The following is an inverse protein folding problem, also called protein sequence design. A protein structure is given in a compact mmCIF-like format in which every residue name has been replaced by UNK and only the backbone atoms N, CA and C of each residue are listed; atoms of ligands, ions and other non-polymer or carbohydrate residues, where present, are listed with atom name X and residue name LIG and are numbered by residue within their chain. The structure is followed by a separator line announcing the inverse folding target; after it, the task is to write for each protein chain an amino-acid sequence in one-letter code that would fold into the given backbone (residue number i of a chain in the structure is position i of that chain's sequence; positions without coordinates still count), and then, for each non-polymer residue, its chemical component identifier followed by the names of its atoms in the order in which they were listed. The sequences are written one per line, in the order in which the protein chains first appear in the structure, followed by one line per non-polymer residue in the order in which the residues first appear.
data_IF_701738767121
#
_entry.id   IF_701738767121
#
_cell.length_a   1.000
_cell.length_b   1.000
_cell.length_c   1.000
_cell.angle_alpha   90.00
_cell.angle_beta   90.00
_cell.angle_gamma   90.00
#
_symmetry.space_group_name_H-M   'P 1'
#
loop_
_entity.id
_entity.type
_entity.pdbx_description
1 polymer ?
#
# COMPACT_ATOMS: atom_id res chain seq x y z
N UNK A 1 18.91 -28.03 -60.06
CA UNK A 1 20.36 -26.89 -59.11
C UNK A 1 19.47 -26.02 -58.49
N UNK A 2 20.22 -26.42 -56.74
CA UNK A 2 20.49 -25.64 -55.59
C UNK A 2 19.22 -24.00 -55.29
N UNK A 3 18.85 -24.76 -54.35
CA UNK A 3 17.99 -23.41 -53.56
C UNK A 3 17.50 -23.34 -52.20
N UNK A 4 18.12 -24.21 -50.96
CA UNK A 4 18.27 -24.39 -50.19
C UNK A 4 17.80 -23.08 -49.35
N UNK A 5 16.47 -23.22 -48.82
CA UNK A 5 15.95 -22.48 -47.57
C UNK A 5 16.64 -22.12 -46.73
N UNK A 6 17.24 -21.66 -46.05
CA UNK A 6 18.18 -21.60 -44.55
C UNK A 6 16.86 -20.81 -44.00
N UNK A 7 16.02 -21.28 -43.02
CA UNK A 7 15.49 -20.95 -42.15
C UNK A 7 15.89 -20.58 -40.94
N UNK A 8 16.55 -19.43 -40.09
CA UNK A 8 17.09 -18.60 -39.43
C UNK A 8 15.98 -18.58 -38.07
N UNK A 9 16.41 -19.78 -37.38
CA UNK A 9 15.16 -19.58 -36.10
C UNK A 9 15.73 -18.96 -35.01
N UNK A 10 15.41 -17.44 -35.04
CA UNK A 10 15.60 -17.01 -33.71
C UNK A 10 14.98 -17.24 -32.84
N UNK A 11 15.85 -17.73 -32.17
CA UNK A 11 15.18 -18.29 -30.14
C UNK A 11 15.45 -16.59 -29.78
N UNK A 12 14.13 -15.73 -29.97
CA UNK A 12 13.78 -14.50 -29.04
C UNK A 12 13.86 -15.50 -27.29
N UNK A 13 15.18 -15.51 -26.72
CA UNK A 13 14.44 -15.33 -24.84
C UNK A 13 13.55 -14.21 -24.72
N UNK A 14 12.19 -14.27 -24.67
CA UNK A 14 11.71 -13.31 -24.12
C UNK A 14 11.92 -13.51 -22.92
N UNK A 15 12.46 -12.78 -22.02
CA UNK A 15 13.16 -12.51 -20.50
C UNK A 15 11.56 -12.09 -19.49
N UNK A 16 10.81 -13.41 -19.21
CA UNK A 16 9.95 -13.25 -18.16
C UNK A 16 10.06 -11.69 -17.41
N UNK A 17 8.96 -10.85 -17.23
CA UNK A 17 8.98 -9.67 -16.49
C UNK A 17 8.76 -10.27 -14.68
N UNK A 18 10.03 -11.13 -14.38
CA UNK A 18 9.69 -11.45 -12.96
C UNK A 18 9.69 -10.45 -11.52
N UNK A 19 10.30 -9.13 -12.34
CA UNK A 19 10.42 -7.98 -11.62
C UNK A 19 8.84 -7.35 -11.36
N UNK A 20 8.00 -7.57 -11.99
CA UNK A 20 6.56 -7.37 -11.23
C UNK A 20 6.12 -8.15 -9.86
N UNK A 21 5.99 -9.65 -10.12
CA UNK A 21 4.73 -10.24 -9.47
C UNK A 21 6.00 -10.19 -7.96
N UNK A 22 7.50 -10.69 -7.76
CA UNK A 22 8.55 -10.03 -6.49
C UNK A 22 8.14 -9.11 -5.65
N UNK A 23 7.72 -7.72 -6.95
CA UNK A 23 7.83 -6.56 -6.44
C UNK A 23 6.07 -6.53 -5.26
N UNK A 24 5.31 -7.00 -6.17
CA UNK A 24 3.70 -6.77 -5.55
C UNK A 24 3.98 -8.10 -4.54
N UNK A 25 4.68 -8.75 -4.05
CA UNK A 25 4.64 -9.90 -3.10
C UNK A 25 5.23 -9.11 -1.83
N UNK A 26 6.43 -8.34 -2.04
CA UNK A 26 6.86 -7.56 -1.29
C UNK A 26 5.95 -6.35 -0.44
N UNK A 27 5.77 -5.68 -1.67
CA UNK A 27 4.76 -4.53 -0.71
C UNK A 27 3.19 -5.52 -0.28
N UNK A 28 2.39 -6.17 -0.91
CA UNK A 28 1.56 -7.26 0.35
C UNK A 28 1.97 -7.23 1.27
N UNK A 29 3.55 -8.28 1.43
CA UNK A 29 3.80 -8.04 2.63
C UNK A 29 4.40 -7.12 3.61
N UNK A 30 4.34 -6.26 3.21
CA UNK A 30 4.77 -4.30 4.10
C UNK A 30 3.28 -4.34 4.24
N UNK A 31 2.53 -4.28 3.91
CA UNK A 31 0.87 -3.75 3.83
C UNK A 31 0.16 -4.92 4.95
N UNK A 32 -0.01 -5.61 4.75
CA UNK A 32 -0.11 -7.24 5.52
C UNK A 32 0.05 -6.73 7.12
N UNK A 33 1.73 -6.40 7.40
CA UNK A 33 2.19 -6.13 8.79
C UNK A 33 2.17 -5.05 9.33
N UNK A 34 1.56 -3.53 8.26
CA UNK A 34 1.73 -2.72 8.80
C UNK A 34 -0.01 -2.41 9.31
N UNK A 35 -1.15 -3.36 8.68
CA UNK A 35 -2.33 -3.23 9.08
C UNK A 35 -2.70 -4.49 10.19
N UNK A 36 -1.83 -5.19 10.24
CA UNK A 36 -2.08 -6.80 11.31
C UNK A 36 -1.07 -7.24 11.83
N UNK A 37 0.29 -6.61 11.82
CA UNK A 37 1.06 -7.35 12.92
C UNK A 37 1.86 -8.72 12.09
N UNK A 38 1.45 -8.83 10.89
CA UNK A 38 1.85 -10.60 10.54
C UNK A 38 2.03 -10.42 9.00
N UNK A 39 2.66 -11.13 9.08
CA UNK A 39 3.11 -11.28 7.20
C UNK A 39 2.26 -11.61 6.11
N UNK A 40 1.37 -12.43 6.67
CA UNK A 40 0.60 -13.50 6.02
C UNK A 40 -0.67 -14.30 6.58
N UNK A 41 -1.49 -12.51 7.39
CA UNK A 41 -2.92 -12.60 8.23
C UNK A 41 -4.02 -13.33 7.14
N UNK A 42 -5.18 -13.86 7.30
CA UNK A 42 -6.27 -14.27 7.12
C UNK A 42 -7.38 -13.41 6.33
N UNK A 43 -7.05 -11.62 7.37
CA UNK A 43 -7.50 -10.70 6.76
C UNK A 43 -6.75 -9.76 6.11
N UNK A 44 -6.33 -10.39 5.09
CA UNK A 44 -5.25 -9.29 4.25
C UNK A 44 -5.60 -8.01 3.55
N UNK A 45 -5.11 -7.01 3.79
CA UNK A 45 -5.34 -5.36 3.22
C UNK A 45 -5.24 -5.90 1.67
N UNK A 46 -6.25 -5.31 0.69
CA UNK A 46 -6.25 -5.51 -0.77
C UNK A 46 -5.95 -4.30 -1.51
N UNK A 47 -4.43 -4.48 -1.93
CA UNK A 47 -4.12 -3.16 -3.05
C UNK A 47 -5.17 -2.97 -3.99
N UNK A 48 -5.64 -1.88 -4.38
CA UNK A 48 -6.44 -1.98 -5.83
C UNK A 48 -6.25 -0.79 -6.05
N UNK A 49 -5.25 -0.16 -6.24
CA UNK A 49 -4.53 0.75 -6.98
C UNK A 49 -3.07 0.74 -6.62
N UNK A 50 -1.80 0.40 -7.91
CA UNK A 50 -0.54 0.53 -7.83
C UNK A 50 -0.16 1.75 -7.41
N UNK A 51 -0.54 2.51 -8.32
CA UNK A 51 -0.68 3.87 -8.89
C UNK A 51 -0.87 5.17 -7.88
N UNK A 52 -2.05 5.14 -7.39
CA UNK A 52 -2.03 5.88 -6.11
C UNK A 52 -1.53 5.42 -4.83
N UNK A 53 -1.08 3.85 -4.89
CA UNK A 53 -0.74 3.06 -3.86
C UNK A 53 -2.02 3.00 -2.90
N UNK A 54 -3.15 3.17 -2.87
CA UNK A 54 -4.40 2.50 -2.32
C UNK A 54 -4.89 1.46 -1.87
N UNK A 55 -4.82 1.10 -0.80
CA UNK A 55 -5.45 -0.04 -0.10
C UNK A 55 -7.15 0.00 0.45
N UNK A 56 -7.54 -0.98 0.50
CA UNK A 56 -8.90 -0.86 1.63
C UNK A 56 -8.71 -2.45 2.45
N UNK A 57 -9.12 -1.92 3.29
CA UNK A 57 -9.25 -2.93 4.53
C UNK A 57 -10.34 -2.98 5.37
N UNK A 58 -10.77 -4.09 6.19
CA UNK A 58 -11.79 -3.91 7.02
C UNK A 58 -11.96 -2.76 8.11
N UNK A 59 -13.08 -1.72 8.06
CA UNK A 59 -13.11 -1.06 9.27
C UNK A 59 -12.97 -2.05 10.66
N UNK A 60 -12.36 -2.05 11.79
CA UNK A 60 -12.65 -3.06 12.84
C UNK A 60 -13.75 -2.79 13.69
N UNK A 61 -14.86 -1.23 13.47
CA UNK A 61 -15.62 -0.93 14.10
C UNK A 61 -17.35 -1.02 13.52
N UNK A 62 -17.02 -1.04 12.23
CA UNK A 62 -18.25 -0.49 11.84
C UNK A 62 -18.19 -1.69 10.30
N UNK A 63 -19.27 -2.25 9.50
CA UNK A 63 -19.93 -3.07 8.84
C UNK A 63 -19.40 -2.69 7.44
N UNK A 64 -18.58 -1.83 7.38
CA UNK A 64 -17.80 -1.27 5.86
C UNK A 64 -16.23 -1.07 5.97
N UNK A 65 -16.17 -0.54 5.00
CA UNK A 65 -14.66 -0.59 4.34
C UNK A 65 -14.01 0.96 4.62
N UNK A 66 -12.75 0.91 4.63
CA UNK A 66 -11.95 2.30 4.93
C UNK A 66 -10.57 1.60 3.64
N UNK A 67 -10.74 3.01 2.71
CA UNK A 67 -9.60 2.85 1.25
C UNK A 67 -8.54 4.06 2.19
N UNK A 68 -7.22 3.50 2.11
CA UNK A 68 -6.17 4.35 2.27
C UNK A 68 -4.84 4.76 1.43
N UNK A 69 -4.81 5.89 0.96
CA UNK A 69 -4.28 6.36 -0.16
C UNK A 69 -2.78 6.44 -0.05
N UNK A 70 -1.89 5.62 0.53
CA UNK A 70 -0.24 5.66 1.01
C UNK A 70 0.34 6.34 -0.37
N UNK A 71 0.23 6.82 -1.21
CA UNK A 71 1.22 7.62 -2.42
C UNK A 71 0.67 9.54 -2.44
N UNK A 72 0.01 9.50 -1.41
CA UNK A 72 -0.02 11.13 -0.82
C UNK A 72 0.29 10.91 0.51
N UNK A 73 0.57 9.63 1.74
CA UNK A 73 1.22 10.02 2.54
C UNK A 73 3.06 10.25 2.30
N UNK A 74 3.69 11.47 2.96
CA UNK A 74 4.91 11.91 2.72
C UNK A 74 5.50 11.84 4.43
N UNK A 75 6.69 11.94 4.10
CA UNK A 75 7.59 11.47 5.74
C UNK A 75 6.91 12.78 6.55
N UNK A 76 7.22 14.26 6.03
CA UNK A 76 6.20 15.58 6.40
C UNK A 76 5.30 15.44 7.54
N UNK A 77 4.24 14.81 6.88
CA UNK A 77 2.85 15.21 6.85
C UNK A 77 2.34 13.78 7.46
N UNK A 78 3.16 12.95 8.50
CA UNK A 78 2.99 11.63 8.75
C UNK A 78 3.78 11.65 9.92
N UNK A 79 3.66 10.73 11.27
CA UNK A 79 4.32 10.44 12.32
C UNK A 79 3.89 9.38 13.38
N UNK A 80 4.78 8.45 13.56
CA UNK A 80 4.63 7.31 14.53
C UNK A 80 4.59 8.27 16.02
N UNK A 81 3.26 8.15 16.48
CA UNK A 81 2.76 8.34 17.93
C UNK A 81 2.84 7.11 18.66
N UNK A 82 3.15 6.98 19.94
CA UNK A 82 2.82 6.26 21.44
C UNK A 82 1.68 6.48 21.58
N UNK A 83 0.85 5.28 22.38
CA UNK A 83 -0.17 5.46 23.22
C UNK A 83 0.49 4.16 24.44
N UNK A 84 -0.57 4.66 25.55
CA UNK A 84 -0.73 3.96 26.74
C UNK A 84 -1.81 3.12 26.81
N UNK A 85 -2.19 1.69 26.94
CA UNK A 85 -2.84 0.72 27.76
C UNK A 85 -2.82 0.36 28.66
N UNK A 86 -2.30 0.92 30.05
CA UNK A 86 -1.92 0.69 31.05
C UNK A 86 -0.31 -0.15 30.99
N UNK A 87 0.01 -1.21 30.93
CA UNK A 87 1.37 -1.76 30.69
C UNK A 87 2.04 -1.68 29.30
N UNK A 88 1.13 -1.85 28.71
CA UNK A 88 1.25 -2.18 26.84
C UNK A 88 1.56 -0.49 26.22
N UNK A 89 2.56 -0.81 25.46
CA UNK A 89 2.54 0.58 24.73
C UNK A 89 1.94 -0.03 23.16
N UNK A 90 1.04 1.04 22.55
CA UNK A 90 0.62 0.74 21.62
C UNK A 90 1.33 1.95 20.57
N UNK A 91 1.27 1.84 19.33
CA UNK A 91 1.78 2.63 18.45
C UNK A 91 0.36 2.86 17.44
N UNK A 92 0.78 4.11 17.14
CA UNK A 92 -0.06 4.74 16.02
C UNK A 92 0.41 5.60 15.22
N UNK A 93 0.51 5.06 13.48
CA UNK A 93 0.39 6.18 12.43
C UNK A 93 -0.21 7.23 12.42
N UNK A 94 -0.07 8.54 12.66
CA UNK A 94 -1.14 9.27 12.48
C UNK A 94 -0.54 10.41 11.02
N UNK A 95 -1.66 10.60 10.29
CA UNK A 95 -1.53 11.31 9.04
C UNK A 95 -1.73 12.34 8.73
N UNK A 96 -1.55 13.48 8.39
CA UNK A 96 -2.41 14.90 8.10
C UNK A 96 -1.81 15.37 6.39
N UNK A 97 -2.36 15.67 5.92
CA UNK A 97 -2.48 16.11 4.65
C UNK A 97 -3.44 17.11 3.61
N UNK A 98 -2.92 17.92 3.05
CA UNK A 98 -3.89 18.93 2.39
C UNK A 98 -5.00 17.85 1.27
N UNK A 99 -4.60 16.71 0.98
CA UNK A 99 -5.08 15.74 0.03
C UNK A 99 -6.17 14.97 0.33
N UNK A 100 -7.18 14.24 0.14
CA UNK A 100 -7.73 13.04 0.64
C UNK A 100 -7.04 12.25 0.85
N UNK A 101 -6.77 11.83 2.48
CA UNK A 101 -6.15 10.11 2.44
C UNK A 101 -6.72 8.81 2.81
N UNK A 102 -7.78 8.85 3.57
CA UNK A 102 -8.83 8.75 3.69
C UNK A 102 -10.21 8.14 2.81
N UNK A 103 -11.27 7.20 2.62
CA UNK A 103 -12.31 7.14 2.30
C UNK A 103 -13.06 6.32 2.91
N UNK A 104 -14.03 6.43 3.83
CA UNK A 104 -14.82 5.01 4.24
C UNK A 104 -16.04 4.90 2.92
N UNK A 105 -15.61 3.11 2.59
CA UNK A 105 -16.52 2.89 1.39
C UNK A 105 -17.76 1.87 1.69
N UNK A 106 -18.86 1.55 1.38
CA UNK A 106 -20.08 0.82 1.75
C UNK A 106 -19.81 -0.52 1.30
N UNK A 107 -20.02 -1.34 1.94
CA UNK A 107 -19.86 -3.37 2.19
C UNK A 107 -19.37 -3.22 0.40
N UNK A 108 -19.94 -2.43 -0.93
CA UNK A 108 -19.44 -2.62 -2.11
C UNK A 108 -17.90 -2.49 -2.52
N UNK A 109 -17.38 -2.22 -1.17
CA UNK A 109 -15.82 -1.42 -1.74
C UNK A 109 -15.62 0.03 -2.70
N UNK A 110 -16.81 0.20 -3.01
CA UNK A 110 -16.75 1.13 -4.51
C UNK A 110 -17.25 2.38 -4.22
N UNK A 111 -18.65 2.59 -3.30
CA UNK A 111 -19.04 3.53 -3.04
C UNK A 111 -18.62 4.19 -1.86
N UNK A 112 -18.28 5.58 -1.99
CA UNK A 112 -17.16 6.20 -0.85
C UNK A 112 -18.61 6.93 -0.34
N UNK A 113 -18.75 6.91 1.23
CA UNK A 113 -20.06 7.79 2.29
C UNK A 113 -19.37 8.73 2.64
N UNK A 114 -17.88 8.79 2.80
CA UNK A 114 -17.10 9.58 3.71
C UNK A 114 -15.52 9.93 3.48
N UNK A 115 -14.89 11.28 3.40
CA UNK A 115 -13.30 11.31 3.04
C UNK A 115 -12.87 12.29 3.94
N UNK A 116 -11.33 11.82 4.44
CA UNK A 116 -10.88 12.56 4.99
C UNK A 116 -9.39 12.88 5.04
N UNK A 117 -8.68 13.95 5.18
CA UNK A 117 -7.69 14.52 4.92
C UNK A 117 -6.41 14.00 5.82
N UNK A 118 -6.98 13.49 7.21
CA UNK A 118 -6.27 13.06 8.09
C UNK A 118 -7.03 12.15 8.54
N UNK A 119 -5.96 10.60 8.92
CA UNK A 119 -6.06 9.54 9.80
C UNK A 119 -5.50 9.22 10.82
N UNK A 120 -5.85 8.08 11.40
CA UNK A 120 -4.80 7.23 12.49
C UNK A 120 -4.93 6.06 11.91
N UNK A 121 -3.92 5.33 11.83
CA UNK A 121 -3.84 3.78 11.77
C UNK A 121 -3.24 3.02 13.06
N UNK A 122 -3.97 2.26 13.83
CA UNK A 122 -3.06 1.06 14.81
C UNK A 122 -1.99 0.84 14.12
N UNK A 123 -1.00 0.64 14.71
CA UNK A 123 -0.04 -0.38 14.71
C UNK A 123 0.37 -1.44 15.64
N UNK A 124 -0.45 -2.82 14.76
CA UNK A 124 -0.60 -3.60 16.52
C UNK A 124 0.68 -4.63 16.37
N UNK A 125 2.14 -4.34 15.33
CA UNK A 125 3.19 -5.20 15.22
C UNK A 125 4.12 -4.48 16.14
N UNK A 126 4.97 -5.04 15.79
CA UNK A 126 6.85 -4.01 16.29
C UNK A 126 6.91 -3.02 16.23
N UNK A 127 7.22 -2.30 16.75
CA UNK A 127 7.99 -1.15 15.97
C UNK A 127 8.76 -0.98 15.14
N UNK A 128 10.11 -2.01 15.62
CA UNK A 128 11.39 -2.14 14.09
C UNK A 128 10.70 -2.62 13.26
N UNK A 129 9.90 -3.54 13.08
CA UNK A 129 8.96 -4.23 11.74
C UNK A 129 8.30 -3.48 10.92
N UNK A 130 7.59 -2.96 11.49
CA UNK A 130 6.77 -1.63 11.51
C UNK A 130 7.39 -0.42 10.77
N UNK A 131 8.44 0.04 11.35
CA UNK A 131 9.14 1.06 10.46
C UNK A 131 9.80 0.43 8.96
N UNK A 132 10.16 -1.12 8.94
CA UNK A 132 10.84 -1.52 8.00
C UNK A 132 9.84 -1.70 7.01
N UNK A 133 8.04 -1.91 7.39
CA UNK A 133 7.26 -2.16 6.27
C UNK A 133 6.54 -0.76 5.70
N UNK A 134 7.21 -0.34 6.59
CA UNK A 134 6.52 1.57 6.31
C UNK A 134 7.42 2.00 4.72
N UNK A 135 8.78 1.51 5.43
CA UNK A 135 10.18 2.11 4.27
C UNK A 135 10.01 1.55 3.14
N UNK A 136 9.47 0.09 3.55
CA UNK A 136 9.00 -0.98 1.40
C UNK A 136 7.97 0.35 1.27
N UNK A 137 6.61 0.55 1.85
CA UNK A 137 5.75 0.86 1.50
C UNK A 137 6.14 2.65 0.70
N UNK A 138 7.00 3.31 1.10
CA UNK A 138 7.27 4.17 0.90
C UNK A 138 8.35 4.50 -0.16
N UNK A 139 9.01 3.37 -0.32
CA UNK A 139 9.75 3.19 -1.42
C UNK A 139 9.24 2.91 -2.71
N UNK A 140 8.48 2.00 -2.61
CA UNK A 140 7.36 1.37 -3.63
C UNK A 140 6.24 2.30 -4.30
N UNK A 141 5.93 2.98 -3.08
CA UNK A 141 4.39 4.12 -3.35
C UNK A 141 5.24 5.30 -3.58
N UNK A 142 6.31 5.49 -3.98
CA UNK A 142 6.97 6.80 -4.95
C UNK A 142 5.90 7.31 -5.49
N UNK A 143 4.44 8.31 -5.17
CA UNK A 143 3.65 9.23 -6.24
C UNK A 143 4.93 10.34 -6.81
N UNK A 144 4.27 9.64 -8.23
CA UNK A 144 4.77 11.28 -9.07
C UNK A 144 4.43 12.25 -7.82
N UNK A 145 5.68 13.09 -7.70
CA UNK A 145 4.78 14.40 -7.19
C UNK A 145 3.99 14.76 -7.57
N UNK A 146 3.03 15.18 -7.04
CA UNK A 146 1.71 15.82 -7.41
C UNK A 146 1.83 17.31 -8.12
N UNK A 147 2.53 16.92 -9.75
CA UNK A 147 1.92 18.29 -10.55
C UNK A 147 0.57 18.75 -10.08
N UNK A 148 0.47 19.48 -9.08
CA UNK A 148 -1.12 20.16 -9.09
C UNK A 148 -1.08 20.91 -10.41
N UNK A 149 -2.48 20.02 -11.12
CA UNK A 149 -2.54 21.16 -12.75
C UNK A 149 -2.67 22.51 -12.83
N UNK A 150 -2.71 23.19 -11.97
CA UNK A 150 -2.78 24.51 -11.63
C UNK A 150 -1.05 25.06 -11.07
N UNK A 151 -0.08 24.67 -11.58
CA UNK A 151 1.22 25.52 -11.65
C UNK A 151 1.57 25.77 -13.10
#
# INVERSE_FOLDING_TARGET
MKGFCLVVLLVTACAAPMRAGVRDDLLQKAFNYVFTGTIDPQDTPEIVDLTACAVVVPDPRYPRFIRYYFGRIRPDNSRISKDYAGRQTLYKLEIESDNIVIEYLTADKATVTQAFRSAQINLPGDLEQTQKALKVIAERCKGDGSKSPFS
#
